data_IF_997376221420
#
_entry.id   IF_997376221420
#
_cell.length_a   1.000
_cell.length_b   1.000
_cell.length_c   1.000
_cell.angle_alpha   90.00
_cell.angle_beta   90.00
_cell.angle_gamma   90.00
#
_symmetry.space_group_name_H-M   'P 1'
#
loop_
_entity.id
_entity.type
_entity.pdbx_description
1 polymer ?
#
# COMPACT_ATOMS: atom_id res chain seq x y z
N UNK A 1 -17.19 5.40 34.06
CA UNK A 1 -16.51 5.58 32.33
C UNK A 1 -14.75 5.32 33.03
N UNK A 2 -14.99 4.47 32.21
CA UNK A 2 -13.51 3.72 31.81
C UNK A 2 -12.71 4.82 31.53
N UNK A 3 -11.17 4.87 31.72
CA UNK A 3 -10.41 5.87 31.51
C UNK A 3 -9.81 4.63 30.05
N UNK A 4 -10.49 4.34 28.79
CA UNK A 4 -10.22 3.42 27.19
C UNK A 4 -9.15 4.37 26.98
N UNK A 5 -8.58 5.60 27.51
CA UNK A 5 -7.69 6.64 26.63
C UNK A 5 -6.21 5.85 26.47
N UNK A 6 -6.15 5.16 27.50
CA UNK A 6 -4.63 4.62 28.28
C UNK A 6 -4.61 3.08 27.34
N UNK A 7 -5.62 2.53 26.90
CA UNK A 7 -5.56 1.28 25.82
C UNK A 7 -4.88 1.51 24.44
N UNK A 8 -5.30 2.54 24.03
CA UNK A 8 -5.10 3.27 22.34
C UNK A 8 -3.84 3.89 22.42
N UNK A 9 -2.73 4.12 23.31
CA UNK A 9 -1.79 4.89 22.57
C UNK A 9 -1.02 4.61 21.28
N UNK A 10 -1.34 5.13 20.62
CA UNK A 10 -0.65 5.08 19.29
C UNK A 10 0.99 5.65 19.56
N UNK A 11 1.96 5.02 19.08
CA UNK A 11 3.48 5.65 18.94
C UNK A 11 3.61 5.73 17.20
N UNK A 12 3.76 6.79 16.87
CA UNK A 12 4.20 7.05 15.30
C UNK A 12 5.29 7.88 15.49
N UNK A 13 6.49 7.18 15.20
CA UNK A 13 7.83 8.14 14.65
C UNK A 13 7.71 8.72 13.77
N UNK A 14 8.37 9.80 13.50
CA UNK A 14 8.69 10.26 12.17
C UNK A 14 10.24 9.97 11.98
N UNK A 15 10.59 9.60 10.38
CA UNK A 15 11.85 9.23 10.13
C UNK A 15 12.01 9.92 9.00
N UNK A 16 13.37 9.77 8.55
CA UNK A 16 13.58 9.99 6.73
C UNK A 16 14.53 9.18 6.12
N UNK A 17 14.36 8.92 5.29
CA UNK A 17 15.88 8.46 3.99
C UNK A 17 16.04 9.02 3.22
N UNK A 18 17.43 9.48 3.02
CA UNK A 18 18.05 10.46 2.33
C UNK A 18 18.36 9.09 0.74
N UNK A 19 17.89 9.75 -0.08
CA UNK A 19 17.98 8.96 -1.22
C UNK A 19 18.55 9.49 -2.30
N UNK A 20 19.58 8.63 -2.79
CA UNK A 20 20.71 8.98 -3.70
C UNK A 20 19.85 9.16 -5.26
N UNK A 21 19.24 8.02 -5.27
CA UNK A 21 18.28 7.92 -6.85
C UNK A 21 17.35 8.71 -7.01
N UNK A 22 16.50 9.23 -6.01
CA UNK A 22 15.50 10.07 -5.91
C UNK A 22 16.51 11.67 -6.02
N UNK A 23 17.78 11.88 -5.36
CA UNK A 23 18.22 13.21 -5.37
C UNK A 23 17.16 13.82 -4.33
N UNK A 24 16.97 12.93 -3.18
CA UNK A 24 16.08 13.80 -2.19
C UNK A 24 15.97 13.29 -0.60
N UNK A 25 15.45 13.86 0.27
CA UNK A 25 15.03 13.00 1.30
C UNK A 25 13.95 12.87 1.48
N UNK A 26 13.33 11.66 1.88
CA UNK A 26 11.91 10.88 1.20
C UNK A 26 11.75 10.76 3.15
N UNK A 27 10.12 12.02 3.60
CA UNK A 27 9.93 11.71 4.77
C UNK A 27 9.44 10.28 4.96
N UNK A 28 9.23 9.77 6.07
CA UNK A 28 8.59 8.92 6.93
C UNK A 28 7.51 8.58 7.97
N UNK A 29 6.55 7.78 7.96
CA UNK A 29 5.93 7.14 9.08
C UNK A 29 5.67 6.52 9.59
N UNK A 30 6.24 6.02 10.72
CA UNK A 30 6.59 4.58 11.19
C UNK A 30 5.99 4.45 12.46
N UNK A 31 4.61 3.93 12.51
CA UNK A 31 3.66 3.43 13.53
C UNK A 31 4.57 1.88 14.13
N UNK A 32 4.40 2.11 15.73
CA UNK A 32 4.77 0.71 16.17
C UNK A 32 3.64 0.15 17.08
N UNK A 33 2.98 -1.01 16.84
CA UNK A 33 2.10 -1.56 17.40
C UNK A 33 2.17 -1.43 19.02
N UNK A 34 0.84 -1.63 19.71
CA UNK A 34 0.76 -1.86 20.98
C UNK A 34 1.79 -2.73 21.55
N UNK A 35 2.18 -3.14 22.48
CA UNK A 35 3.25 -3.63 22.95
C UNK A 35 4.64 -4.21 22.15
N UNK A 36 5.30 -3.27 21.55
CA UNK A 36 5.97 -3.15 20.35
C UNK A 36 6.86 -3.45 21.14
N UNK A 37 8.19 -4.27 21.22
CA UNK A 37 9.42 -4.80 21.79
C UNK A 37 10.29 -4.97 20.85
N UNK A 38 11.79 -4.62 20.27
CA UNK A 38 12.82 -4.78 20.18
C UNK A 38 13.44 -6.09 19.78
N UNK A 39 13.13 -7.01 20.65
CA UNK A 39 13.56 -8.55 20.66
C UNK A 39 12.31 -9.42 19.67
N UNK A 40 11.12 -8.59 19.06
CA UNK A 40 10.36 -9.41 18.42
C UNK A 40 10.22 -8.90 16.91
N UNK A 41 9.95 -10.09 16.06
CA UNK A 41 9.90 -9.76 14.75
C UNK A 41 8.25 -9.35 14.34
N UNK A 42 7.94 -8.49 13.36
CA UNK A 42 6.50 -7.91 13.06
C UNK A 42 6.87 -8.17 11.31
N UNK A 43 5.60 -8.51 10.78
CA UNK A 43 4.80 -8.46 9.45
C UNK A 43 5.01 -6.50 9.62
N UNK A 44 5.63 -6.24 7.92
CA UNK A 44 5.10 -4.52 7.80
C UNK A 44 4.35 -4.30 6.43
N UNK A 45 3.45 -3.02 7.09
CA UNK A 45 2.75 -2.31 5.80
C UNK A 45 3.23 -1.14 5.40
N UNK A 46 3.90 -1.39 4.05
CA UNK A 46 4.66 0.20 3.41
C UNK A 46 3.21 0.75 2.62
N UNK A 47 2.83 2.01 3.08
CA UNK A 47 1.53 2.58 2.53
C UNK A 47 2.81 3.60 1.34
N UNK A 48 2.11 3.82 0.30
CA UNK A 48 2.21 4.58 -0.63
C UNK A 48 1.33 6.26 -0.32
N UNK A 49 1.82 7.27 -0.52
CA UNK A 49 1.21 8.39 0.30
C UNK A 49 1.03 7.99 2.01
N UNK A 50 1.63 8.00 2.47
CA UNK A 50 2.25 7.70 4.15
C UNK A 50 1.26 8.91 5.03
N UNK A 51 1.53 10.33 4.74
CA UNK A 51 0.40 10.98 5.14
C UNK A 51 -0.90 10.98 4.64
N UNK A 52 -1.31 10.71 4.10
CA UNK A 52 -2.60 10.35 3.68
C UNK A 52 -3.57 9.32 4.26
N UNK A 53 -2.69 7.99 4.08
CA UNK A 53 -3.05 7.08 4.97
C UNK A 53 -2.95 7.31 6.09
N UNK A 54 -1.96 7.79 7.08
CA UNK A 54 -2.15 8.33 8.46
C UNK A 54 -3.29 9.17 9.06
N UNK A 55 -3.71 10.15 8.17
CA UNK A 55 -4.20 11.06 8.43
C UNK A 55 -5.25 10.82 8.19
N UNK A 56 -6.28 10.41 6.98
CA UNK A 56 -7.44 10.77 5.98
C UNK A 56 -7.52 8.73 6.44
N UNK A 57 -7.45 7.89 6.04
CA UNK A 57 -7.00 6.97 6.24
C UNK A 57 -7.39 5.91 7.76
N UNK A 58 -6.58 6.86 8.86
CA UNK A 58 -6.22 6.89 10.04
C UNK A 58 -5.88 5.17 10.66
N UNK A 59 -4.85 4.94 9.76
CA UNK A 59 -4.93 3.45 9.61
C UNK A 59 -3.76 2.50 10.96
N UNK A 60 -2.81 3.69 11.61
CA UNK A 60 -2.49 3.59 13.07
C UNK A 60 -3.73 3.12 14.07
N UNK A 61 -4.59 4.33 13.56
CA UNK A 61 -5.91 4.00 14.63
C UNK A 61 -6.77 2.72 14.46
N UNK A 62 -6.80 2.35 13.48
CA UNK A 62 -7.23 1.48 12.69
C UNK A 62 -6.65 -0.19 13.24
N UNK A 63 -5.43 0.17 12.85
CA UNK A 63 -4.40 -0.95 13.35
C UNK A 63 -4.48 -1.15 14.72
N UNK A 64 -3.78 -0.29 15.77
CA UNK A 64 -4.37 -0.72 17.15
C UNK A 64 -5.54 -1.32 17.46
N UNK A 65 -6.62 -0.69 16.84
CA UNK A 65 -7.68 -1.05 17.29
C UNK A 65 -8.00 -2.80 17.12
N UNK A 66 -7.71 -3.33 15.88
CA UNK A 66 -7.93 -4.25 15.61
C UNK A 66 -7.00 -5.58 16.36
N UNK A 67 -6.08 -5.15 16.75
CA UNK A 67 -4.94 -5.93 17.59
C UNK A 67 -5.44 -5.42 19.18
N UNK A 68 -5.95 -4.91 19.59
CA UNK A 68 -6.40 -4.89 21.28
C UNK A 68 -7.44 -5.80 21.32
N UNK A 69 -8.44 -5.43 20.29
CA UNK A 69 -10.17 -6.14 20.46
C UNK A 69 -10.05 -6.93 19.27
N UNK A 70 -9.49 -7.33 18.63
CA UNK A 70 -9.81 -8.64 17.60
C UNK A 70 -8.38 -9.62 17.53
N UNK A 71 -7.52 -9.20 18.40
CA UNK A 71 -6.59 -10.34 18.38
C UNK A 71 -5.46 -10.30 17.41
N UNK A 72 -5.69 -9.40 16.38
CA UNK A 72 -4.78 -8.97 15.04
C UNK A 72 -3.73 -8.70 15.27
N UNK A 73 -2.76 -10.10 14.05
CA UNK A 73 -1.48 -9.92 14.75
C UNK A 73 -0.55 -8.27 14.55
N UNK A 74 0.19 -7.98 15.89
CA UNK A 74 0.77 -6.90 15.47
C UNK A 74 1.71 -6.72 14.05
N UNK A 75 1.51 -5.57 13.42
CA UNK A 75 2.50 -5.20 12.39
C UNK A 75 2.65 -3.98 12.60
N UNK A 76 4.14 -3.25 12.07
CA UNK A 76 4.79 -2.14 11.82
C UNK A 76 3.90 -1.43 10.30
N UNK A 77 3.36 -0.15 10.13
CA UNK A 77 3.20 0.49 9.20
C UNK A 77 3.99 1.49 8.77
N UNK A 78 5.00 1.74 7.70
CA UNK A 78 5.53 2.35 7.00
C UNK A 78 4.90 3.24 6.18
N UNK A 79 4.52 4.69 6.89
CA UNK A 79 3.88 5.38 5.23
C UNK A 79 5.16 6.49 4.85
N UNK A 80 4.74 6.26 3.32
CA UNK A 80 6.39 6.60 2.81
C UNK A 80 5.18 8.58 2.20
N UNK A 81 5.91 8.90 2.55
CA UNK A 81 5.32 10.37 2.03
C UNK A 81 6.21 11.02 0.48
N UNK A 82 5.22 11.58 -0.57
CA UNK A 82 5.01 11.56 -1.59
C UNK A 82 5.37 13.36 -1.73
N UNK A 83 6.42 13.64 -2.43
CA UNK A 83 6.28 14.97 -2.83
C UNK A 83 5.04 14.99 -3.82
N UNK A 84 3.87 15.76 -3.42
CA UNK A 84 3.03 16.24 -4.54
C UNK A 84 3.04 16.62 -5.76
N UNK A 85 4.11 17.63 -5.82
CA UNK A 85 4.15 17.64 -7.45
C UNK A 85 5.11 16.98 -7.97
N UNK A 86 5.57 15.62 -7.45
CA UNK A 86 6.82 14.66 -8.17
C UNK A 86 5.66 13.44 -8.26
N UNK A 87 4.32 13.60 -7.04
CA UNK A 87 3.95 12.36 -6.81
C UNK A 87 3.58 11.08 -8.03
N UNK A 88 2.81 12.15 -9.24
CA UNK A 88 2.59 11.61 -10.63
C UNK A 88 3.45 11.30 -11.64
N UNK A 89 4.43 11.61 -11.42
CA UNK A 89 5.86 11.54 -12.37
C UNK A 89 6.41 10.13 -11.40
N UNK A 90 6.43 9.56 -10.00
CA UNK A 90 6.78 8.64 -9.25
C UNK A 90 5.78 7.48 -9.32
N UNK A 91 4.64 7.71 -9.25
CA UNK A 91 3.73 6.72 -9.86
C UNK A 91 2.89 6.48 -10.29
N UNK A 92 2.74 6.87 -11.70
CA UNK A 92 2.52 6.62 -12.74
C UNK A 92 3.40 5.93 -13.58
N UNK A 93 3.46 4.62 -14.06
CA UNK A 93 4.60 3.95 -14.85
C UNK A 93 5.25 4.72 -16.21
N UNK A 94 4.46 5.29 -16.64
CA UNK A 94 5.01 6.73 -17.98
C UNK A 94 5.75 7.97 -17.16
N UNK A 95 5.61 7.91 -15.66
CA UNK A 95 6.20 8.95 -15.51
C UNK A 95 8.11 9.22 -15.30
N UNK A 96 8.54 10.06 -15.43
CA UNK A 96 10.14 10.63 -15.45
C UNK A 96 10.56 9.78 -14.22
N UNK A 97 10.12 9.69 -13.27
CA UNK A 97 10.13 9.25 -12.08
C UNK A 97 10.47 7.85 -11.76
N UNK A 98 9.39 7.43 -12.23
CA UNK A 98 8.79 5.90 -12.15
C UNK A 98 9.70 4.99 -11.51
N UNK A 99 10.81 4.65 -12.55
CA UNK A 99 12.08 4.00 -12.44
C UNK A 99 13.06 3.82 -11.01
N UNK A 100 13.30 5.49 -11.08
CA UNK A 100 13.87 5.66 -9.74
C UNK A 100 13.00 5.53 -8.27
N UNK A 101 11.91 5.63 -8.50
CA UNK A 101 10.85 5.75 -7.45
C UNK A 101 10.75 4.28 -6.62
N UNK A 102 10.89 2.97 -7.71
CA UNK A 102 10.70 1.63 -7.52
C UNK A 102 11.78 1.27 -7.34
N UNK A 103 13.12 2.14 -7.62
CA UNK A 103 15.00 1.24 -7.54
C UNK A 103 14.46 1.86 -6.08
N UNK A 104 14.73 3.37 -5.73
CA UNK A 104 14.23 3.97 -4.11
C UNK A 104 14.02 2.87 -3.32
N UNK A 105 12.56 2.57 -3.85
CA UNK A 105 11.94 1.94 -2.59
C UNK A 105 12.78 0.73 -2.28
N UNK A 106 13.39 -0.28 -3.15
CA UNK A 106 13.32 -1.47 -3.03
C UNK A 106 15.01 -1.85 -2.98
N UNK A 107 15.87 -0.62 -3.44
CA UNK A 107 17.19 -0.73 -2.76
C UNK A 107 17.84 0.05 -1.72
N UNK A 108 16.98 1.12 -1.35
CA UNK A 108 17.58 2.08 -0.22
C UNK A 108 15.94 2.10 0.65
N UNK A 109 15.10 2.65 0.34
CA UNK A 109 14.40 2.60 1.71
C UNK A 109 14.22 0.90 1.98
N UNK A 110 13.90 -0.17 1.49
CA UNK A 110 13.68 -1.39 2.10
C UNK A 110 14.76 -1.78 2.99
N UNK A 111 16.18 -1.74 2.54
CA UNK A 111 17.45 -1.82 3.42
C UNK A 111 17.60 -0.78 4.96
N UNK A 112 17.06 0.22 5.02
CA UNK A 112 16.81 1.49 5.34
C UNK A 112 16.03 0.88 6.65
N UNK A 113 14.78 0.22 6.43
CA UNK A 113 13.50 0.21 7.51
C UNK A 113 14.26 -1.11 8.05
N UNK A 114 14.73 -2.37 7.12
CA UNK A 114 15.28 -3.54 7.64
C UNK A 114 16.10 -3.42 8.88
N UNK A 115 17.12 -2.35 8.36
CA UNK A 115 18.04 -2.32 9.72
C UNK A 115 17.38 -1.96 10.93
N UNK A 116 16.60 -0.61 10.92
CA UNK A 116 16.06 -0.22 12.09
C UNK A 116 15.10 -0.25 12.49
N UNK A 117 13.93 -1.18 12.17
CA UNK A 117 13.07 -1.95 12.51
C UNK A 117 12.80 -3.45 13.03
N UNK A 118 12.56 -4.11 13.80
CA UNK A 118 12.64 -5.17 14.03
C UNK A 118 11.27 -5.92 12.69
N UNK A 119 11.20 -5.93 11.24
CA UNK A 119 10.60 -5.79 10.54
C UNK A 119 10.75 -7.70 10.27
N UNK A 120 9.75 -8.47 9.35
CA UNK A 120 10.27 -9.43 8.81
C UNK A 120 10.69 -9.53 7.43
N UNK A 121 11.94 -10.14 7.02
CA UNK A 121 12.22 -9.66 5.63
C UNK A 121 12.30 -10.85 4.57
N UNK A 122 11.35 -11.79 4.77
CA UNK A 122 10.29 -12.60 3.91
C UNK A 122 9.36 -11.88 3.17
N UNK A 123 9.16 -11.95 1.77
CA UNK A 123 8.63 -11.06 0.67
C UNK A 123 6.88 -11.62 1.17
N UNK A 124 6.57 -12.79 1.42
CA UNK A 124 5.01 -12.76 2.20
C UNK A 124 4.81 -12.01 3.53
N UNK A 125 5.68 -11.28 4.18
CA UNK A 125 5.82 -10.71 5.69
C UNK A 125 5.90 -9.31 5.16
N UNK A 126 5.92 -8.40 3.86
CA UNK A 126 6.39 -7.20 3.03
C UNK A 126 4.54 -7.12 2.41
N UNK A 127 3.57 -6.17 3.11
CA UNK A 127 2.61 -5.76 2.04
C UNK A 127 2.61 -4.55 1.64
N UNK A 128 2.60 -3.90 0.09
CA UNK A 128 3.00 -2.89 -0.20
C UNK A 128 0.98 -2.39 -0.35
N UNK A 129 0.98 -1.14 0.47
CA UNK A 129 -0.79 -0.28 0.24
C UNK A 129 -0.35 0.74 -0.59
N UNK A 130 -2.03 0.88 -1.43
CA UNK A 130 -1.85 2.44 -2.14
C UNK A 130 -3.21 2.47 -2.70
N UNK A 131 -3.70 4.01 -2.66
CA UNK A 131 -5.04 4.39 -3.10
C UNK A 131 -4.36 4.74 -4.72
N UNK A 132 -5.57 4.64 -5.79
CA UNK A 132 -5.55 4.70 -6.79
C UNK A 132 -4.36 5.13 -7.53
N UNK A 133 -3.21 5.96 -7.79
CA UNK A 133 -1.85 5.53 -8.50
C UNK A 133 -1.26 4.64 -7.02
N UNK A 134 -1.18 4.86 -5.69
CA UNK A 134 -0.55 4.49 -4.89
C UNK A 134 -1.20 3.01 -5.45
N UNK A 135 -2.08 2.77 -5.19
CA UNK A 135 -2.43 0.92 -5.98
C UNK A 135 -1.62 0.75 -7.37
N UNK A 136 -1.26 1.44 -8.59
CA UNK A 136 -0.85 1.17 -9.43
C UNK A 136 1.19 1.02 -9.00
N UNK A 137 1.26 2.52 -8.34
CA UNK A 137 2.96 1.63 -8.37
C UNK A 137 3.21 0.63 -7.05
N UNK A 138 2.05 0.19 -6.22
CA UNK A 138 2.11 -0.48 -5.21
C UNK A 138 2.44 -2.33 -5.94
N UNK A 139 1.36 -2.13 -6.84
CA UNK A 139 1.77 -3.33 -8.46
C UNK A 139 2.78 -3.84 -9.10
N UNK A 140 3.22 -2.36 -9.64
CA UNK A 140 4.74 -2.67 -10.48
C UNK A 140 5.81 -2.83 -9.40
N UNK A 141 6.07 -2.29 -8.48
CA UNK A 141 6.86 -2.88 -7.35
C UNK A 141 6.69 -4.42 -7.23
N UNK A 142 6.05 -4.66 -6.60
CA UNK A 142 5.52 -6.25 -7.25
C UNK A 142 6.04 -7.46 -8.40
N UNK A 143 5.50 -6.50 -9.48
CA UNK A 143 5.89 -7.23 -10.52
C UNK A 143 7.73 -7.08 -10.98
N UNK A 144 7.84 -5.72 -10.79
CA UNK A 144 9.35 -5.48 -10.59
C UNK A 144 10.58 -6.05 -10.06
N UNK A 145 10.29 -6.58 -8.41
CA UNK A 145 10.67 -6.66 -7.87
C UNK A 145 10.04 -8.22 -6.63
N UNK A 146 9.66 -9.42 -7.38
CA UNK A 146 8.66 -10.18 -7.18
C UNK A 146 9.73 -11.65 -6.12
N UNK A 147 11.11 -11.24 -5.82
CA UNK A 147 11.64 -11.77 -5.14
C UNK A 147 11.50 -10.82 -3.35
N UNK A 148 10.99 -9.62 -3.60
CA UNK A 148 11.20 -9.14 -2.54
C UNK A 148 9.80 -8.65 -1.97
N UNK A 149 8.61 -8.66 -3.16
CA UNK A 149 7.28 -8.43 -2.54
C UNK A 149 6.31 -9.26 -3.32
N UNK A 150 5.63 -10.05 -2.43
CA UNK A 150 4.15 -10.59 -3.33
C UNK A 150 2.84 -10.42 -2.84
N UNK A 151 2.83 -9.57 -1.70
CA UNK A 151 1.46 -8.70 -1.13
C UNK A 151 0.82 -7.56 -1.52
N UNK A 152 0.07 -7.10 -2.18
CA UNK A 152 -0.16 -5.75 -2.39
C UNK A 152 -2.02 -5.47 -1.96
N UNK A 153 -2.21 -4.77 -1.31
CA UNK A 153 -3.25 -4.03 -1.10
C UNK A 153 -3.64 -2.77 -2.00
N UNK A 154 -4.40 -2.99 -2.94
CA UNK A 154 -5.09 -1.99 -3.90
C UNK A 154 -6.24 -1.37 -3.65
N UNK A 155 -6.42 0.22 -3.33
CA UNK A 155 -7.62 0.31 -3.45
C UNK A 155 -7.58 1.64 -4.45
N UNK A 156 -8.77 1.05 -5.04
CA UNK A 156 -8.85 2.37 -6.20
C UNK A 156 -8.55 2.45 -7.10
N UNK A 157 -7.23 1.52 -7.15
CA UNK A 157 -6.18 1.42 -8.43
C UNK A 157 -6.38 2.26 -9.59
N UNK A 158 -5.90 2.70 -10.22
CA UNK A 158 -5.02 3.61 -11.36
C UNK A 158 -5.02 2.92 -12.25
N UNK A 159 -5.16 1.74 -12.60
CA UNK A 159 -4.88 0.58 -13.46
C UNK A 159 -5.03 1.27 -15.47
N UNK A 160 -4.52 1.76 -15.60
CA UNK A 160 -4.33 1.97 -16.82
C UNK A 160 -3.92 1.06 -17.85
N UNK A 161 -3.99 1.32 -19.29
CA UNK A 161 -3.28 0.41 -20.20
C UNK A 161 -1.94 -0.29 -19.66
N UNK A 162 -0.78 0.56 -19.68
CA UNK A 162 0.17 0.62 -19.30
C UNK A 162 0.81 -0.65 -18.39
N UNK A 163 -0.36 -0.74 -17.54
CA UNK A 163 -0.17 -1.45 -16.17
C UNK A 163 -0.49 -3.15 -17.03
N UNK A 164 -1.60 -2.81 -17.33
CA UNK A 164 -1.88 -3.96 -18.10
C UNK A 164 -1.15 -4.58 -18.80
N UNK A 165 -0.89 -4.02 -19.81
CA UNK A 165 0.69 -4.53 -20.36
C UNK A 165 1.67 -4.81 -19.82
N UNK A 166 1.96 -4.46 -18.70
CA UNK A 166 3.28 -5.01 -17.65
C UNK A 166 2.63 -6.29 -17.70
N UNK A 167 0.93 -6.50 -17.02
CA UNK A 167 0.96 -7.73 -16.43
C UNK A 167 0.85 -8.61 -17.31
N UNK A 168 0.47 -8.35 -18.41
CA UNK A 168 0.29 -9.25 -20.12
C UNK A 168 1.62 -10.06 -20.33
N UNK A 169 3.21 -9.01 -19.80
CA UNK A 169 3.93 -9.24 -20.04
C UNK A 169 4.91 -10.30 -19.24
N UNK A 170 4.02 -10.67 -17.95
CA UNK A 170 4.49 -11.68 -16.91
C UNK A 170 3.67 -13.04 -17.32
N UNK A 171 4.68 -14.26 -17.07
CA UNK A 171 3.85 -15.20 -17.55
C UNK A 171 2.96 -15.75 -17.23
N UNK A 172 3.45 -16.20 -15.49
CA UNK A 172 2.23 -16.44 -14.34
C UNK A 172 2.87 -15.49 -13.00
N UNK A 173 1.68 -15.24 -12.45
CA UNK A 173 1.31 -14.63 -11.32
C UNK A 173 0.97 -15.54 -10.04
N UNK A 174 1.30 -16.28 -10.24
CA UNK A 174 0.35 -17.18 -9.05
C UNK A 174 1.16 -17.29 -7.69
N UNK A 175 2.52 -16.76 -7.95
CA UNK A 175 3.01 -16.30 -6.33
C UNK A 175 2.83 -14.70 -6.05
N UNK A 176 1.68 -13.85 -6.80
CA UNK A 176 1.50 -12.39 -6.62
C UNK A 176 0.09 -12.75 -5.47
N UNK A 177 -0.22 -11.97 -4.73
CA UNK A 177 -1.43 -11.90 -3.71
C UNK A 177 -2.21 -10.99 -3.35
N UNK A 178 -3.32 -9.80 -4.19
CA UNK A 178 -3.46 -9.22 -3.99
C UNK A 178 -5.16 -9.36 -3.04
N UNK A 179 -5.11 -8.12 -2.82
CA UNK A 179 -6.86 -7.82 -2.22
C UNK A 179 -6.46 -6.21 -3.25
N UNK A 180 -7.95 -5.97 -3.99
CA UNK A 180 -8.37 -5.04 -4.34
C UNK A 180 -9.57 -4.33 -4.07
N UNK A 181 -9.86 -3.34 -3.32
CA UNK A 181 -11.13 -2.76 -3.68
C UNK A 181 -11.52 -1.69 -4.75
N UNK A 182 -12.83 -1.55 -4.97
CA UNK A 182 -13.36 -0.55 -5.86
C UNK A 182 -14.87 -0.20 -5.55
N UNK A 183 -14.54 1.22 -5.82
CA UNK A 183 -15.88 1.88 -5.61
C UNK A 183 -16.56 1.94 -6.63
N UNK A 184 -18.43 1.17 -6.60
CA UNK A 184 -19.34 1.26 -7.76
C UNK A 184 -19.61 2.62 -8.09
N UNK A 185 -19.24 3.47 -7.46
CA UNK A 185 -19.25 4.93 -8.09
C UNK A 185 -18.36 5.85 -8.70
N UNK A 186 -17.38 5.21 -8.74
CA UNK A 186 -16.12 5.45 -9.48
C UNK A 186 -15.94 5.29 -10.86
N UNK A 187 -17.05 5.65 -11.94
CA UNK A 187 -17.01 5.26 -13.23
C UNK A 187 -17.14 6.84 -14.14
N UNK A 188 -16.46 8.27 -13.56
CA UNK A 188 -16.07 9.35 -14.01
C UNK A 188 -15.14 9.39 -12.95
N UNK A 189 -13.95 9.42 -12.68
CA UNK A 189 -12.81 9.31 -12.27
C UNK A 189 -12.01 10.71 -12.69
N UNK A 190 -12.04 11.87 -12.18
CA UNK A 190 -11.54 13.14 -12.63
C UNK A 190 -10.07 13.12 -12.22
N UNK A 191 -8.71 13.19 -12.74
CA UNK A 191 -7.63 13.26 -12.82
C UNK A 191 -6.97 14.23 -13.58
N UNK A 192 -5.76 14.21 -12.82
CA UNK A 192 -4.82 14.99 -13.87
C UNK A 192 -4.47 14.73 -15.20
N UNK A 193 -4.73 13.30 -15.59
CA UNK A 193 -4.80 13.23 -16.96
C UNK A 193 -5.71 12.76 -17.76
N UNK A 194 -6.76 13.33 -17.03
CA UNK A 194 -8.32 13.26 -17.45
C UNK A 194 -9.11 12.50 -16.88
N UNK A 195 -10.40 12.04 -16.94
CA UNK A 195 -11.57 11.44 -16.71
C UNK A 195 -11.74 10.09 -17.41
N UNK A 196 -11.83 9.00 -16.04
CA UNK A 196 -11.67 7.81 -16.45
C UNK A 196 -12.78 6.63 -15.91
N UNK A 197 -13.26 5.60 -16.49
CA UNK A 197 -14.07 4.67 -15.33
C UNK A 197 -13.02 3.69 -15.14
N UNK A 198 -13.08 3.86 -13.23
CA UNK A 198 -11.94 3.29 -12.63
C UNK A 198 -12.57 1.81 -12.23
N UNK A 199 -13.78 1.70 -12.24
CA UNK A 199 -14.91 0.48 -12.29
C UNK A 199 -14.29 -0.45 -13.20
N UNK A 200 -14.50 0.12 -14.42
CA UNK A 200 -14.02 -0.49 -15.62
C UNK A 200 -12.69 -1.20 -15.94
N UNK A 201 -11.78 -0.02 -15.76
CA UNK A 201 -10.35 -0.36 -15.79
C UNK A 201 -9.84 -1.39 -14.69
N UNK A 202 -10.71 -1.48 -13.28
CA UNK A 202 -10.29 -2.35 -11.94
C UNK A 202 -10.60 -3.68 -12.34
N UNK A 203 -12.22 -3.60 -13.28
CA UNK A 203 -12.66 -5.11 -13.83
C UNK A 203 -12.14 -5.59 -15.05
N UNK A 204 -11.38 -5.11 -15.81
CA UNK A 204 -10.88 -5.60 -16.96
C UNK A 204 -8.96 -6.16 -16.13
N UNK A 205 -8.44 -4.95 -14.86
CA UNK A 205 -7.09 -5.95 -14.83
C UNK A 205 -7.39 -6.79 -13.20
N UNK A 206 -8.86 -7.07 -12.74
CA UNK A 206 -8.93 -7.91 -11.84
C UNK A 206 -8.89 -10.04 -13.07
N UNK A 207 -9.44 -9.27 -13.86
CA UNK A 207 -10.10 -10.98 -14.76
C UNK A 207 -8.41 -11.09 -15.60
N UNK A 208 -7.47 -9.94 -16.11
CA UNK A 208 -6.26 -9.91 -16.25
C UNK A 208 -5.45 -10.71 -15.24
N UNK A 209 -5.13 -10.65 -14.11
CA UNK A 209 -4.70 -11.03 -13.37
C UNK A 209 -5.49 -12.72 -12.37
N UNK A 210 -6.40 -12.73 -12.80
CA UNK A 210 -6.87 -14.05 -12.68
C UNK A 210 -6.60 -15.20 -13.59
N UNK A 211 -6.45 -14.74 -14.91
CA UNK A 211 -6.01 -15.08 -16.17
C UNK A 211 -4.78 -15.73 -15.71
N UNK A 212 -3.97 -14.90 -14.93
CA UNK A 212 -2.47 -15.13 -15.30
C UNK A 212 -1.95 -15.50 -13.64
N UNK A 213 -3.12 -16.53 -12.88
CA UNK A 213 -3.14 -16.95 -12.18
C UNK A 213 -3.13 -16.31 -10.53
N UNK A 214 -3.30 -15.04 -10.64
CA UNK A 214 -2.40 -14.75 -9.13
C UNK A 214 -3.78 -14.75 -7.83
N UNK A 215 -3.43 -14.78 -7.23
CA UNK A 215 -4.60 -15.20 -5.81
C UNK A 215 -5.21 -13.59 -5.93
N UNK A 216 -6.77 -13.45 -5.89
CA UNK A 216 -6.92 -12.70 -5.89
C UNK A 216 -8.02 -12.28 -4.85
N UNK A 217 -8.16 -11.04 -4.11
CA UNK A 217 -9.77 -10.80 -3.36
C UNK A 217 -10.12 -9.51 -4.44
N UNK A 218 -10.95 -9.50 -4.86
CA UNK A 218 -11.13 -8.69 -5.63
C UNK A 218 -13.22 -8.46 -5.05
N UNK A 219 -13.05 -6.81 -4.59
CA UNK A 219 -14.02 -6.72 -3.77
C UNK A 219 -14.83 -5.05 -4.68
N UNK A 220 -15.91 -5.13 -4.40
CA UNK A 220 -16.85 -4.27 -5.04
C UNK A 220 -17.70 -3.42 -4.35
N UNK A 221 -17.63 -2.29 -3.97
CA UNK A 221 -18.73 -2.04 -2.78
C UNK A 221 -19.46 -0.62 -3.54
N UNK A 222 -20.75 0.00 -3.00
CA UNK A 222 -20.98 1.44 -3.23
C UNK A 222 -20.05 2.31 -2.39
N UNK A 223 -19.60 3.12 -2.72
CA UNK A 223 -18.66 3.87 -2.55
C UNK A 223 -17.79 4.98 -3.75
N UNK A 224 -17.15 5.89 -3.55
CA UNK A 224 -16.51 6.91 -4.49
C UNK A 224 -14.89 7.01 -4.37
N UNK A 225 -14.60 7.51 -5.07
CA UNK A 225 -13.36 8.02 -5.01
C UNK A 225 -12.10 8.49 -4.18
N UNK A 226 -13.33 8.39 -2.85
CA UNK A 226 -12.57 9.13 -1.79
C UNK A 226 -11.96 8.44 -0.08
N UNK A 227 -11.25 9.33 0.78
CA UNK A 227 -10.85 8.65 1.34
C UNK A 227 -11.70 8.11 2.69
N UNK A 228 -12.40 8.44 2.89
CA UNK A 228 -13.60 8.04 4.13
C UNK A 228 -14.28 6.47 2.87
N UNK A 229 -14.42 6.52 2.19
CA UNK A 229 -14.90 4.86 1.21
C UNK A 229 -13.82 4.07 1.80
N UNK A 230 -12.33 4.33 1.38
CA UNK A 230 -10.72 3.60 1.81
C UNK A 230 -11.21 3.44 3.25
N UNK A 231 -11.06 4.46 4.19
CA UNK A 231 -10.97 4.04 5.05
C UNK A 231 -12.00 3.51 5.95
N UNK A 232 -13.21 3.27 5.63
CA UNK A 232 -14.28 2.25 6.19
C UNK A 232 -13.97 0.73 5.69
N UNK A 233 -13.07 0.41 4.49
CA UNK A 233 -12.67 -0.81 4.00
C UNK A 233 -11.36 -1.37 4.87
N UNK A 234 -10.51 -0.06 4.98
CA UNK A 234 -9.34 -0.60 6.01
C UNK A 234 -9.33 -1.69 7.06
N UNK A 235 -10.43 -2.12 7.22
CA UNK A 235 -10.41 -2.92 8.71
C UNK A 235 -9.94 -4.45 7.79
N UNK A 236 -11.02 -4.60 6.58
CA UNK A 236 -10.84 -5.81 5.97
C UNK A 236 -9.38 -6.31 5.23
N UNK A 237 -9.09 -5.33 4.74
CA UNK A 237 -7.87 -4.99 4.14
C UNK A 237 -6.73 -5.83 5.07
N UNK A 238 -6.73 -5.11 6.36
CA UNK A 238 -6.07 -5.74 7.33
C UNK A 238 -6.01 -7.21 7.67
N UNK A 239 -7.25 -7.20 7.80
CA UNK A 239 -7.82 -8.70 8.15
C UNK A 239 -7.28 -9.81 7.33
N UNK A 240 -6.76 -9.09 6.33
CA UNK A 240 -7.15 -10.46 5.06
C UNK A 240 -5.28 -10.85 4.72
N UNK A 241 -4.56 -10.22 5.21
CA UNK A 241 -3.22 -10.08 4.84
C UNK A 241 -2.54 -10.55 6.81
N UNK A 242 -2.78 -9.83 7.89
CA UNK A 242 -2.54 -10.17 9.39
C UNK A 242 -3.56 -11.29 10.13
N UNK A 243 -4.65 -11.82 9.62
CA UNK A 243 -5.90 -12.61 10.18
C UNK A 243 -5.75 -13.96 10.02
#
# INVERSE_FOLDING_TARGET
MSDDSRLYKRTIVKDEVTSVLLGETRPLRIYLPPGYNELLSYPVIYCQDGEQFFNFGRIATTLTRLILDEDLEPAIVVGVDVNIANRTSEYAPEGERHDLYCQFFAEELLPYIENRYPVRQERTERILAGDSLGGTVSLHLALDYPSLFCRVISLSGAFFDITRERIKSVDDLSWLELYMLIGLDETDVTTERGTFDFVRENRLTQTLLQDKNAALHYIEKPGKHIWGFWQLELPATLHYFLG
#
